data_IF_371806917904
#
_entry.id   IF_371806917904
#
_cell.length_a   1.000
_cell.length_b   1.000
_cell.length_c   1.000
_cell.angle_alpha   90.00
_cell.angle_beta   90.00
_cell.angle_gamma   90.00
#
_symmetry.space_group_name_H-M   'P 1'
#
loop_
_entity.id
_entity.type
_entity.pdbx_description
1 polymer ?
#
# COMPACT_ATOMS: atom_id res chain seq x y z
N UNK A 1 4.20 19.17 10.56
CA UNK A 1 5.12 17.85 11.40
C UNK A 1 6.08 17.58 10.49
N UNK A 2 5.47 16.03 9.81
CA UNK A 2 5.64 15.63 8.66
C UNK A 2 6.06 16.80 7.35
N UNK A 3 4.73 17.62 6.89
CA UNK A 3 5.17 18.65 5.88
C UNK A 3 6.02 19.61 6.21
N UNK A 4 6.91 20.26 7.03
CA UNK A 4 8.17 21.07 7.20
C UNK A 4 9.19 20.16 7.14
N UNK A 5 9.36 18.69 7.37
CA UNK A 5 10.13 17.91 6.86
C UNK A 5 10.23 17.64 5.60
N UNK A 6 9.72 17.43 4.96
CA UNK A 6 9.54 17.75 3.09
C UNK A 6 9.87 18.89 3.31
N UNK A 7 9.20 20.18 3.72
CA UNK A 7 9.63 21.38 3.19
C UNK A 7 11.26 21.56 3.41
N UNK A 8 11.64 21.44 4.35
CA UNK A 8 13.44 21.41 4.33
C UNK A 8 14.22 20.89 3.58
N UNK A 9 13.55 19.83 3.21
CA UNK A 9 14.40 18.80 1.91
C UNK A 9 13.86 19.20 0.77
N UNK A 10 13.21 20.22 1.14
CA UNK A 10 12.82 20.86 -0.71
C UNK A 10 11.59 20.15 -1.76
N UNK A 11 11.03 19.23 -0.66
CA UNK A 11 10.09 18.49 -1.42
C UNK A 11 8.76 19.08 -1.35
N UNK A 12 9.11 20.53 -2.26
CA UNK A 12 7.54 21.42 -2.08
C UNK A 12 7.16 20.86 -3.56
N UNK A 13 5.64 20.06 -2.97
CA UNK A 13 4.45 20.08 -4.02
C UNK A 13 3.54 19.46 -3.27
N UNK A 14 2.60 20.79 -3.22
CA UNK A 14 1.38 20.96 -2.43
C UNK A 14 0.15 19.24 -2.27
N UNK A 15 0.34 18.96 -3.34
CA UNK A 15 -0.76 17.67 -4.24
C UNK A 15 0.11 16.66 -3.09
N UNK A 16 0.97 15.91 -2.95
CA UNK A 16 2.00 15.55 -2.13
C UNK A 16 1.39 15.57 -0.67
N UNK A 17 1.36 16.41 -0.49
CA UNK A 17 1.28 17.20 1.04
C UNK A 17 -0.40 17.14 1.21
N UNK A 18 -1.05 17.25 0.86
CA UNK A 18 -2.08 17.02 0.92
C UNK A 18 -2.77 15.19 1.13
N UNK A 19 -1.76 14.75 0.24
CA UNK A 19 -2.27 13.30 0.25
C UNK A 19 -1.79 12.55 1.30
N UNK A 20 -0.77 13.39 2.20
CA UNK A 20 0.26 12.71 3.69
C UNK A 20 -0.98 12.94 4.45
N UNK A 21 -2.07 12.55 4.53
CA UNK A 21 -3.22 12.50 6.00
C UNK A 21 -3.00 11.64 7.57
N UNK A 22 -3.18 12.72 8.04
CA UNK A 22 -3.13 12.06 8.96
C UNK A 22 -4.55 11.94 10.19
N UNK A 23 -4.41 10.51 10.09
CA UNK A 23 -5.64 9.68 10.59
C UNK A 23 -5.53 9.90 12.31
N UNK A 24 -6.23 10.22 13.18
CA UNK A 24 -6.49 10.24 14.52
C UNK A 24 -6.96 8.50 14.45
N UNK A 25 -6.55 7.66 14.17
CA UNK A 25 -7.73 6.33 14.75
C UNK A 25 -6.68 5.83 15.70
N UNK A 26 -7.92 5.37 16.62
CA UNK A 26 -7.66 4.94 18.05
C UNK A 26 -6.51 3.55 18.14
N UNK A 27 -6.36 2.88 16.71
CA UNK A 27 -5.70 1.87 16.67
C UNK A 27 -4.17 2.71 16.27
N UNK A 28 -3.62 3.56 16.23
CA UNK A 28 -2.51 4.42 16.11
C UNK A 28 -1.99 3.98 14.69
N UNK A 29 -2.96 3.32 13.65
CA UNK A 29 -2.44 2.95 12.32
C UNK A 29 -2.79 4.28 11.15
N UNK A 30 -1.54 5.12 10.71
CA UNK A 30 -1.52 5.94 9.72
C UNK A 30 -1.49 5.50 8.04
N UNK A 31 -2.52 6.21 6.87
CA UNK A 31 -2.50 5.50 6.05
C UNK A 31 -2.51 6.75 4.84
N UNK A 32 -1.26 6.28 3.72
CA UNK A 32 -1.06 7.53 3.22
C UNK A 32 -1.35 6.95 1.78
N UNK A 33 -1.79 7.97 0.63
CA UNK A 33 -2.12 7.10 -0.55
C UNK A 33 -1.68 8.32 -2.08
N UNK A 34 -0.62 8.01 -2.66
CA UNK A 34 0.04 8.87 -3.18
C UNK A 34 -0.03 8.71 -4.74
N UNK A 35 -0.44 9.71 -5.82
CA UNK A 35 -0.61 8.94 -7.31
C UNK A 35 0.41 10.24 -7.76
N UNK A 36 1.37 9.25 -7.84
CA UNK A 36 2.41 9.86 -8.32
C UNK A 36 2.79 10.53 -10.26
N UNK A 37 1.62 10.33 -10.78
CA UNK A 37 1.74 11.03 -12.32
C UNK A 37 1.02 12.26 -12.03
N UNK A 38 0.23 12.35 -10.98
CA UNK A 38 -0.05 13.70 -10.35
C UNK A 38 0.59 14.80 -9.81
N UNK A 39 1.70 13.92 -9.75
CA UNK A 39 2.83 15.00 -8.36
C UNK A 39 3.77 15.53 -9.45
N UNK A 40 4.23 16.54 -9.62
CA UNK A 40 5.72 17.16 -10.08
C UNK A 40 7.02 17.07 -9.07
N UNK A 41 7.25 15.90 -9.03
CA UNK A 41 8.41 15.92 -7.95
C UNK A 41 9.37 15.99 -8.41
N UNK A 42 10.78 16.69 -7.53
CA UNK A 42 11.82 16.73 -8.37
C UNK A 42 12.54 15.55 -7.26
N UNK A 43 12.98 14.73 -8.30
CA UNK A 43 13.78 13.13 -7.80
C UNK A 43 15.17 13.37 -6.86
N UNK A 44 16.11 14.49 -6.65
CA UNK A 44 17.12 14.46 -6.18
C UNK A 44 17.03 14.39 -4.61
N UNK A 45 15.78 14.91 -4.26
CA UNK A 45 16.17 14.57 -2.59
C UNK A 45 15.97 13.28 -2.14
N UNK A 46 14.96 12.49 -2.97
CA UNK A 46 14.13 11.34 -2.52
C UNK A 46 15.74 9.95 -2.90
N UNK A 47 16.57 10.49 -3.88
CA UNK A 47 18.06 10.01 -3.99
C UNK A 47 18.68 9.72 -3.52
N UNK A 48 18.72 11.02 -2.76
CA UNK A 48 19.88 10.97 -1.90
C UNK A 48 19.41 10.34 -0.05
N UNK A 49 18.52 10.43 -0.07
CA UNK A 49 18.03 9.77 1.15
C UNK A 49 17.51 8.21 0.86
N UNK A 50 17.97 7.34 -0.24
CA UNK A 50 18.36 5.76 -0.62
C UNK A 50 18.99 5.48 0.43
N UNK A 51 19.47 3.82 0.63
CA UNK A 51 20.96 4.01 1.13
C UNK A 51 20.84 2.77 -0.08
N UNK A 52 22.42 2.87 -0.15
CA UNK A 52 23.28 2.12 -1.11
C UNK A 52 22.80 0.72 -2.23
N UNK A 53 21.94 0.29 -1.20
CA UNK A 53 21.57 -1.18 -2.10
C UNK A 53 19.64 -0.68 -2.60
N UNK A 54 19.31 0.37 -2.45
CA UNK A 54 18.01 0.63 -2.48
C UNK A 54 18.39 1.54 -4.32
N UNK A 55 19.61 2.05 -4.06
CA UNK A 55 19.86 3.31 -5.49
C UNK A 55 20.06 1.93 -6.58
N UNK A 56 21.10 0.80 -5.95
CA UNK A 56 21.76 -0.48 -6.62
C UNK A 56 20.45 -0.94 -7.12
N UNK A 57 19.41 -1.20 -6.94
CA UNK A 57 17.74 -1.58 -6.90
C UNK A 57 17.17 -0.68 -7.37
N UNK A 58 17.40 1.04 -7.44
CA UNK A 58 16.46 1.17 -8.55
C UNK A 58 17.34 1.09 -9.80
N UNK A 59 18.91 1.09 -9.94
CA UNK A 59 19.66 1.43 -11.09
C UNK A 59 19.01 0.05 -12.38
N UNK A 60 18.33 -1.21 -11.54
CA UNK A 60 18.20 -2.36 -12.46
C UNK A 60 16.80 -2.40 -13.01
N UNK A 61 16.24 -1.68 -12.64
CA UNK A 61 15.13 -0.72 -13.80
C UNK A 61 15.02 -0.80 -15.14
N UNK A 62 14.35 -1.43 -16.13
CA UNK A 62 14.69 -1.20 -17.59
C UNK A 62 13.99 0.53 -17.78
N UNK A 63 13.13 1.18 -17.50
CA UNK A 63 12.72 2.06 -17.78
C UNK A 63 12.95 3.79 -17.09
N UNK A 64 12.90 4.51 -17.42
CA UNK A 64 13.18 5.69 -16.65
C UNK A 64 12.15 5.80 -15.55
N UNK A 65 10.92 5.30 -16.21
CA UNK A 65 9.46 5.82 -15.59
C UNK A 65 9.75 4.83 -14.36
N UNK A 66 9.72 3.73 -14.10
CA UNK A 66 10.00 2.83 -13.28
C UNK A 66 10.86 2.67 -12.15
N UNK A 67 12.10 3.70 -12.51
CA UNK A 67 13.17 3.70 -11.60
C UNK A 67 12.93 4.65 -10.96
N UNK A 68 12.36 5.95 -11.69
CA UNK A 68 11.68 7.24 -11.27
C UNK A 68 10.24 7.10 -10.20
N UNK A 69 9.64 6.07 -10.41
CA UNK A 69 8.91 5.58 -9.65
C UNK A 69 9.41 4.70 -8.31
N UNK A 70 10.13 3.98 -8.55
CA UNK A 70 10.92 3.17 -7.54
C UNK A 70 11.62 4.66 -6.25
N UNK A 71 12.27 5.13 -7.18
CA UNK A 71 13.48 6.08 -6.10
C UNK A 71 12.27 7.00 -5.53
N UNK A 72 10.47 7.70 -6.09
CA UNK A 72 10.38 8.33 -5.49
C UNK A 72 9.46 7.68 -4.16
N UNK A 73 8.82 6.38 -4.43
CA UNK A 73 8.03 5.99 -3.58
C UNK A 73 8.71 5.57 -2.47
N UNK A 74 10.32 5.06 -2.59
CA UNK A 74 11.01 4.28 -0.97
C UNK A 74 11.43 5.77 -0.64
N UNK A 75 11.90 6.89 -1.49
CA UNK A 75 12.12 8.03 -0.56
C UNK A 75 10.99 8.31 0.21
N UNK A 76 9.95 8.43 -0.42
CA UNK A 76 8.15 8.82 0.31
C UNK A 76 8.48 8.52 1.76
N UNK A 77 8.21 6.64 1.86
CA UNK A 77 8.20 5.78 2.69
C UNK A 77 9.88 6.24 3.39
N UNK A 78 10.95 6.28 3.05
CA UNK A 78 11.60 6.46 4.15
C UNK A 78 11.78 8.68 5.44
N UNK A 79 10.95 9.30 4.25
CA UNK A 79 10.62 10.62 5.01
C UNK A 79 9.56 10.40 5.88
N UNK A 80 8.18 9.36 5.38
CA UNK A 80 7.46 8.82 6.34
C UNK A 80 7.70 8.30 7.68
N UNK A 81 8.68 7.38 7.75
CA UNK A 81 9.87 6.23 8.38
C UNK A 81 10.38 7.67 9.53
N UNK A 82 11.26 8.28 9.15
CA UNK A 82 11.77 9.09 9.63
C UNK A 82 11.22 10.19 10.79
N UNK A 83 10.30 10.64 10.15
CA UNK A 83 9.66 11.84 10.91
C UNK A 83 8.56 10.82 12.25
N UNK A 84 8.26 9.23 12.18
CA UNK A 84 7.54 8.19 13.15
C UNK A 84 8.88 7.87 14.03
N UNK A 85 10.16 7.69 13.79
CA UNK A 85 10.82 6.88 14.16
C UNK A 85 12.14 8.46 14.90
N UNK A 86 11.55 9.55 14.58
CA UNK A 86 12.83 10.71 14.74
C UNK A 86 14.06 10.31 14.41
N UNK A 87 14.21 9.45 13.04
CA UNK A 87 15.79 9.86 12.36
C UNK A 87 15.54 10.57 11.24
N UNK A 88 16.98 11.13 10.85
CA UNK A 88 17.06 11.06 9.60
C UNK A 88 16.45 9.92 8.45
N UNK A 89 15.95 10.53 7.17
CA UNK A 89 15.22 9.21 6.54
C UNK A 89 16.59 8.25 6.08
N UNK A 90 17.69 9.13 5.87
CA UNK A 90 19.07 7.88 5.18
C UNK A 90 19.53 7.09 6.55
N UNK A 91 19.37 7.30 7.79
CA UNK A 91 20.13 6.68 8.56
C UNK A 91 18.78 5.56 9.38
N UNK A 92 17.47 5.23 8.26
CA UNK A 92 16.69 4.34 8.13
C UNK A 92 17.13 3.10 8.27
N UNK A 93 17.53 1.97 9.10
CA UNK A 93 18.09 0.79 8.65
C UNK A 93 16.48 -0.43 8.49
N UNK A 94 16.38 -0.96 7.24
CA UNK A 94 15.54 -1.98 7.33
C UNK A 94 16.38 -3.37 7.61
N UNK A 95 15.52 -4.29 7.95
CA UNK A 95 15.64 -5.37 8.42
C UNK A 95 14.99 -6.05 7.17
N UNK A 96 14.89 -7.31 6.87
CA UNK A 96 13.87 -8.35 6.35
C UNK A 96 13.76 -9.92 6.94
N UNK A 97 12.81 -10.00 6.93
CA UNK A 97 11.56 -11.56 7.13
C UNK A 97 12.59 -12.33 6.43
N UNK A 98 11.99 -13.98 6.76
CA UNK A 98 11.90 -14.95 6.23
C UNK A 98 11.26 -15.04 4.60
N UNK A 99 10.43 -13.59 4.43
CA UNK A 99 9.65 -13.68 2.81
C UNK A 99 9.94 -12.88 2.75
N UNK A 100 10.59 -11.59 3.17
CA UNK A 100 11.46 -10.52 2.33
C UNK A 100 10.35 -8.77 2.51
N UNK A 101 9.42 -9.34 3.87
CA UNK A 101 9.17 -8.06 4.12
C UNK A 101 10.15 -7.25 5.13
N UNK A 102 9.82 -5.82 4.61
CA UNK A 102 11.00 -5.31 5.14
C UNK A 102 10.40 -5.06 6.83
N UNK A 103 10.88 -4.27 7.71
CA UNK A 103 10.76 -4.21 9.06
C UNK A 103 11.84 -3.45 9.45
N UNK A 104 11.62 -2.81 10.63
CA UNK A 104 12.40 -1.77 11.35
C UNK A 104 12.27 -3.13 13.09
N UNK A 105 14.12 -3.36 13.16
CA UNK A 105 14.37 -4.32 14.26
C UNK A 105 14.25 -2.83 15.16
N UNK A 106 13.84 -3.64 16.85
CA UNK A 106 13.88 -2.52 17.79
C UNK A 106 12.74 -1.21 17.80
N UNK A 107 11.72 -1.38 17.21
CA UNK A 107 11.26 -0.43 17.05
C UNK A 107 9.25 -0.83 17.11
N UNK A 108 9.02 -0.28 17.89
CA UNK A 108 7.17 -0.09 17.70
C UNK A 108 6.41 0.18 16.42
N UNK A 109 7.32 0.65 15.54
CA UNK A 109 6.53 1.15 14.13
C UNK A 109 6.71 0.08 13.94
N UNK A 110 5.60 -0.60 13.36
CA UNK A 110 5.42 -1.51 11.77
C UNK A 110 5.11 -0.39 10.74
N UNK A 111 5.08 -1.02 9.49
CA UNK A 111 5.12 -0.46 8.22
C UNK A 111 4.51 -1.80 7.14
N UNK A 112 3.93 -0.80 5.99
CA UNK A 112 4.05 -1.79 4.63
C UNK A 112 3.60 -0.49 3.21
N UNK A 113 3.95 -1.13 2.18
CA UNK A 113 4.27 -0.51 1.17
C UNK A 113 3.41 -0.88 0.34
N UNK A 114 2.09 -0.63 -0.55
CA UNK A 114 1.92 -1.32 -1.88
C UNK A 114 2.21 -0.32 -3.17
N UNK A 115 1.95 -1.07 -4.28
CA UNK A 115 1.65 -0.25 -5.62
C UNK A 115 0.92 -0.92 -6.74
N UNK A 116 0.20 -0.06 -7.37
CA UNK A 116 -0.11 -0.46 -8.48
C UNK A 116 -0.60 0.81 -9.75
N UNK A 117 0.05 0.62 -10.66
CA UNK A 117 0.83 1.71 -11.64
C UNK A 117 0.98 3.21 -10.66
N UNK A 118 0.92 4.53 -10.99
CA UNK A 118 1.22 5.24 -10.23
C UNK A 118 1.40 5.57 -8.89
N UNK A 119 -0.62 4.67 -8.95
CA UNK A 119 -0.38 4.83 -7.07
C UNK A 119 0.21 4.61 -5.94
N UNK A 120 0.67 4.83 -4.71
CA UNK A 120 1.31 4.50 -3.80
C UNK A 120 0.76 4.22 -2.40
N UNK A 121 0.32 2.56 -1.81
CA UNK A 121 0.11 3.08 -0.67
C UNK A 121 1.19 2.78 0.45
N UNK A 122 1.18 3.74 1.63
CA UNK A 122 1.58 3.44 2.61
C UNK A 122 0.74 3.47 3.92
N UNK A 123 1.19 2.39 5.13
CA UNK A 123 0.81 2.18 6.10
C UNK A 123 1.85 2.36 7.04
N UNK A 124 1.50 2.85 8.07
CA UNK A 124 2.15 2.92 9.29
C UNK A 124 1.76 2.80 10.77
N UNK A 125 1.86 1.65 11.58
CA UNK A 125 1.32 1.33 12.45
C UNK A 125 2.20 1.42 13.56
N UNK A 126 1.79 1.51 15.28
CA UNK A 126 2.35 1.76 16.16
C UNK A 126 1.87 0.50 17.08
N UNK A 127 2.59 -0.36 17.48
CA UNK A 127 2.70 -1.18 18.57
C UNK A 127 1.50 -2.28 17.63
N UNK A 128 1.54 -2.41 16.97
CA UNK A 128 0.24 -3.57 15.56
C UNK A 128 1.44 -4.04 14.45
N UNK A 129 0.66 -4.87 13.81
CA UNK A 129 1.06 -5.40 12.71
C UNK A 129 0.28 -4.64 11.33
N UNK A 130 0.92 -3.95 10.60
CA UNK A 130 -0.06 -4.03 9.59
C UNK A 130 0.37 -4.18 8.24
N UNK A 131 -0.51 -4.11 7.07
CA UNK A 131 -0.16 -4.72 5.94
C UNK A 131 -1.43 -3.65 5.26
N UNK A 132 -1.09 -3.37 3.45
CA UNK A 132 -1.97 -2.39 2.88
C UNK A 132 -2.09 -3.25 1.74
N UNK A 133 -2.75 -3.16 0.62
CA UNK A 133 -2.91 -3.60 -0.18
C UNK A 133 -3.55 -2.34 -1.18
N UNK A 134 -3.26 -2.09 -2.51
CA UNK A 134 -4.27 -1.46 -3.34
C UNK A 134 -3.81 -2.19 -4.92
N UNK A 135 -5.12 -1.56 -5.75
CA UNK A 135 -5.13 -2.14 -6.98
C UNK A 135 -5.96 -1.40 -7.44
N UNK A 136 -5.59 -1.28 -8.88
CA UNK A 136 -6.02 -0.25 -9.93
C UNK A 136 -6.89 -1.73 -10.66
N UNK A 137 -8.26 -1.32 -11.04
CA UNK A 137 -9.49 -2.71 -11.65
C UNK A 137 -8.48 -2.39 -13.16
N UNK A 138 -7.93 -3.22 -13.50
CA UNK A 138 -7.81 -4.30 -15.41
C UNK A 138 -8.68 -4.78 -15.37
N UNK A 139 -9.64 -3.70 -16.81
CA UNK A 139 -10.75 -3.99 -16.98
C UNK A 139 -10.72 -5.80 -18.13
N UNK A 140 -9.20 -5.69 -18.37
CA UNK A 140 -9.08 -6.77 -19.15
C UNK A 140 -8.78 -8.01 -18.82
N UNK A 141 -8.35 -7.55 -17.21
CA UNK A 141 -8.39 -9.23 -15.95
C UNK A 141 -9.25 -10.17 -16.36
N UNK A 142 -9.25 -11.34 -16.81
CA UNK A 142 -10.11 -12.47 -16.62
C UNK A 142 -10.55 -12.86 -14.99
N UNK A 143 -10.97 -12.12 -14.57
CA UNK A 143 -11.16 -12.17 -13.26
C UNK A 143 -11.80 -13.97 -12.81
N UNK A 144 -12.49 -14.40 -13.84
CA UNK A 144 -13.40 -15.58 -13.63
C UNK A 144 -12.33 -16.97 -13.35
N UNK A 145 -10.98 -16.60 -14.48
CA UNK A 145 -10.17 -17.43 -14.63
C UNK A 145 -9.09 -17.46 -13.33
N UNK A 146 -9.39 -16.74 -12.35
CA UNK A 146 -8.51 -16.41 -11.04
C UNK A 146 -9.56 -16.86 -10.29
N UNK A 147 -10.76 -16.42 -10.29
CA UNK A 147 -11.73 -17.32 -8.68
C UNK A 147 -11.48 -18.39 -8.42
N UNK A 148 -10.95 -19.29 -8.53
CA UNK A 148 -10.86 -20.06 -7.91
C UNK A 148 -9.58 -20.72 -7.45
N UNK A 149 -8.38 -19.79 -7.53
CA UNK A 149 -7.52 -19.85 -7.03
C UNK A 149 -7.61 -18.51 -5.34
N UNK A 150 -8.26 -17.80 -5.51
CA UNK A 150 -8.50 -16.64 -4.61
C UNK A 150 -9.37 -16.88 -3.74
N UNK A 151 -10.61 -17.47 -4.13
CA UNK A 151 -11.65 -17.14 -3.00
C UNK A 151 -12.16 -19.06 -2.51
N UNK A 152 -12.35 -18.49 -0.98
CA UNK A 152 -13.44 -19.38 -0.21
C UNK A 152 -14.82 -20.22 -1.36
N UNK A 153 -14.96 -21.34 -1.14
CA UNK A 153 -16.29 -21.82 -1.77
C UNK A 153 -17.28 -21.58 -1.51
N UNK A 154 -17.35 -20.45 -0.36
CA UNK A 154 -18.55 -19.50 0.00
C UNK A 154 -18.63 -18.14 -0.82
N UNK A 155 -17.25 -18.05 -0.91
CA UNK A 155 -16.57 -16.29 -1.91
C UNK A 155 -17.31 -16.73 -3.03
N UNK A 156 -16.64 -17.75 -3.72
CA UNK A 156 -17.22 -17.86 -4.92
C UNK A 156 -18.20 -18.35 -5.42
N UNK A 157 -18.76 -18.93 -4.78
CA UNK A 157 -20.34 -19.08 -5.00
C UNK A 157 -20.81 -17.51 -5.16
N UNK A 158 -20.60 -16.63 -4.07
CA UNK A 158 -21.45 -15.58 -4.31
C UNK A 158 -20.79 -14.67 -5.57
N UNK A 159 -19.79 -15.02 -5.99
CA UNK A 159 -18.86 -14.27 -7.39
C UNK A 159 -19.50 -14.81 -8.09
N UNK A 160 -19.60 -16.11 -8.37
CA UNK A 160 -20.94 -16.62 -9.68
C UNK A 160 -22.00 -15.88 -10.20
N UNK A 161 -22.57 -15.67 -9.01
CA UNK A 161 -23.81 -15.04 -9.46
C UNK A 161 -23.71 -13.66 -9.51
N UNK A 162 -22.69 -12.86 -10.01
CA UNK A 162 -22.00 -11.20 -9.86
C UNK A 162 -22.04 -11.25 -11.43
N UNK A 163 -21.98 -10.32 -12.26
CA UNK A 163 -22.06 -9.97 -14.14
C UNK A 163 -21.02 -8.68 -13.77
N UNK A 164 -20.80 -8.24 -14.86
CA UNK A 164 -20.12 -7.01 -15.33
C UNK A 164 -19.55 -6.64 -14.38
N UNK A 165 -19.33 -5.62 -14.20
CA UNK A 165 -18.25 -4.45 -13.55
C UNK A 165 -18.53 -4.82 -11.77
N UNK A 166 -19.40 -5.33 -11.51
CA UNK A 166 -20.11 -6.00 -10.04
C UNK A 166 -19.12 -6.98 -9.67
N UNK A 167 -18.81 -7.86 -11.00
CA UNK A 167 -18.16 -8.86 -10.72
C UNK A 167 -16.52 -8.71 -10.38
N UNK A 168 -16.22 -7.90 -11.62
CA UNK A 168 -14.51 -7.08 -11.19
C UNK A 168 -14.40 -6.30 -10.15
N UNK A 169 -15.37 -5.59 -9.51
CA UNK A 169 -15.23 -4.60 -8.03
C UNK A 169 -15.33 -5.84 -7.14
N UNK A 170 -16.01 -6.85 -7.27
CA UNK A 170 -16.40 -8.02 -6.20
C UNK A 170 -14.53 -8.83 -5.97
N UNK A 171 -14.22 -9.11 -7.19
CA UNK A 171 -12.77 -10.03 -7.24
C UNK A 171 -11.82 -8.74 -6.27
N UNK A 172 -11.69 -7.52 -6.80
CA UNK A 172 -10.42 -6.54 -6.40
C UNK A 172 -10.82 -6.22 -4.77
N UNK A 173 -11.90 -6.26 -4.61
CA UNK A 173 -12.61 -6.06 -3.00
C UNK A 173 -11.69 -7.35 -2.30
N UNK A 174 -12.33 -8.75 -2.64
CA UNK A 174 -11.54 -9.72 -2.31
C UNK A 174 -10.27 -9.72 -2.26
N UNK A 175 -9.56 -9.57 -3.06
CA UNK A 175 -8.22 -9.68 -3.47
C UNK A 175 -7.18 -8.72 -2.46
N UNK A 176 -7.85 -7.43 -2.52
CA UNK A 176 -6.91 -6.64 -1.77
C UNK A 176 -7.09 -6.76 0.11
N UNK A 177 -8.36 -7.18 0.37
CA UNK A 177 -8.26 -7.70 1.51
C UNK A 177 -7.74 -8.87 2.17
N UNK A 178 -7.54 -9.68 1.39
CA UNK A 178 -6.84 -10.65 1.33
C UNK A 178 -5.38 -10.71 1.49
N UNK A 179 -5.44 -9.89 0.63
CA UNK A 179 -3.57 -9.58 0.23
C UNK A 179 -2.99 -8.51 1.13
N UNK A 180 -3.88 -7.69 1.92
CA UNK A 180 -3.64 -6.63 3.15
C UNK A 180 -3.28 -7.66 4.37
N UNK A 181 -4.14 -8.77 4.60
CA UNK A 181 -3.62 -9.27 5.82
C UNK A 181 -3.17 -10.72 5.80
N UNK A 182 -2.15 -11.04 4.67
CA UNK A 182 -0.89 -11.51 4.34
C UNK A 182 0.04 -10.69 4.64
N UNK A 183 -0.12 -9.40 3.85
CA UNK A 183 1.12 -8.71 3.89
C UNK A 183 1.40 -8.42 5.31
N UNK A 184 -0.10 -8.16 6.19
CA UNK A 184 0.09 -7.57 7.49
C UNK A 184 1.39 -8.96 8.24
N UNK A 185 0.77 -10.17 7.66
CA UNK A 185 1.67 -11.06 8.21
C UNK A 185 3.07 -11.47 7.98
N UNK A 186 2.98 -11.35 7.15
CA UNK A 186 4.19 -11.38 6.22
C UNK A 186 5.00 -12.47 6.03
N UNK A 187 3.75 -13.38 5.17
CA UNK A 187 3.97 -14.89 4.79
C UNK A 187 4.24 -14.53 3.09
N UNK A 188 4.19 -13.36 2.80
CA UNK A 188 3.66 -13.61 1.04
C UNK A 188 2.17 -14.07 0.37
N UNK A 189 2.46 -14.92 -0.83
CA UNK A 189 2.16 -15.42 -1.31
C UNK A 189 2.38 -17.57 -0.77
N UNK A 190 3.16 -17.40 -0.17
CA UNK A 190 3.06 -18.88 0.62
C UNK A 190 2.06 -19.17 1.44
N UNK A 191 1.27 -17.91 1.94
CA UNK A 191 -0.09 -17.95 2.74
C UNK A 191 -1.04 -18.88 1.53
N UNK A 192 -1.69 -19.80 2.22
CA UNK A 192 -3.07 -19.81 0.83
C UNK A 192 -4.34 -19.20 1.59
N UNK A 193 -4.06 -18.24 -0.10
CA UNK A 193 -5.00 -17.06 -0.26
C UNK A 193 -6.52 -17.81 0.01
N UNK A 194 -6.88 -18.69 -0.14
CA UNK A 194 -7.89 -19.25 -0.24
C UNK A 194 -8.73 -20.13 0.48
N UNK A 195 -8.01 -20.20 1.98
CA UNK A 195 -8.52 -20.18 2.86
C UNK A 195 -8.76 -19.09 3.95
N UNK A 196 -8.56 -17.91 3.74
CA UNK A 196 -9.26 -16.64 4.47
C UNK A 196 -10.53 -16.46 3.82
N UNK A 197 -11.21 -16.61 4.33
CA UNK A 197 -12.26 -16.35 3.82
C UNK A 197 -12.90 -14.60 4.80
N UNK A 198 -13.65 -13.67 3.58
CA UNK A 198 -14.66 -12.57 4.39
C UNK A 198 -15.90 -12.82 4.07
N UNK A 199 -16.67 -12.89 4.70
CA UNK A 199 -17.93 -13.30 4.57
C UNK A 199 -18.45 -11.29 4.83
N UNK A 200 -19.00 -10.98 3.84
CA UNK A 200 -19.70 -9.35 4.03
C UNK A 200 -21.10 -10.21 4.74
N UNK A 201 -20.93 -9.15 5.70
CA UNK A 201 -22.28 -9.14 6.76
C UNK A 201 -23.29 -8.26 6.02
N UNK A 202 -24.19 -8.58 5.08
CA UNK A 202 -25.60 -7.57 4.62
C UNK A 202 -25.78 -7.06 5.97
N UNK A 203 -25.84 -5.84 6.51
CA UNK A 203 -26.86 -5.06 7.09
C UNK A 203 -28.15 -4.95 6.00
N UNK A 204 -28.86 -5.35 5.83
CA UNK A 204 -29.99 -5.10 5.52
C UNK A 204 -30.75 -3.52 6.51
N UNK A 205 -29.90 -2.34 5.99
CA UNK A 205 -31.10 -1.15 5.91
C UNK A 205 -32.06 -1.08 4.91
N UNK A 206 -33.57 -2.10 5.79
CA UNK A 206 -34.79 -1.43 4.90
C UNK A 206 -34.75 0.18 4.63
N UNK A 207 -35.03 0.35 3.32
CA UNK A 207 -35.20 1.65 3.19
C UNK A 207 -35.27 2.87 4.44
N UNK A 208 -34.29 4.07 3.18
CA UNK A 208 -34.87 5.45 2.81
C UNK A 208 -33.82 6.15 2.86
N UNK A 209 -33.51 6.71 1.75
CA UNK A 209 -32.84 7.99 1.34
C UNK A 209 -32.09 7.97 0.02
N UNK A 210 -33.06 8.45 -0.87
CA UNK A 210 -32.09 9.06 -2.15
C UNK A 210 -31.57 10.34 -1.87
N UNK A 211 -30.14 10.60 -2.34
CA UNK A 211 -29.91 11.59 -2.85
C UNK A 211 -29.28 11.66 -4.37
N UNK A 212 -29.63 13.13 -4.88
CA UNK A 212 -29.34 13.43 -6.09
C UNK A 212 -27.61 13.21 -6.02
#
# INVERSE_FOLDING_TARGET
>A
MLKGLMECAGIFEQKLLDQLVFNQNPNKVFIYIVNLAECKLNINPFLQCLAAEEQVQASKYYTDHLRRQYIISHGILRYILGYYTKQHPKDIIFSYGAYGKPFLKESNITFNMSHSHDLVGYAIALDSRVGIDIELHDKNLEVQELAHLVFTPTEYRFFTCLNGDAKVSFFYDIWTKKESLIKANGQGLSYPINTIGFCRVYIFVSNVFSFK
#
